data_IF_878351584131
#
_entry.id   IF_878351584131
#
_cell.length_a   1.000
_cell.length_b   1.000
_cell.length_c   1.000
_cell.angle_alpha   90.00
_cell.angle_beta   90.00
_cell.angle_gamma   90.00
#
_symmetry.space_group_name_H-M   'P 1'
#
loop_
_entity.id
_entity.type
_entity.pdbx_description
1 polymer ?
#
# COMPACT_ATOMS: atom_id res chain seq x y z
N UNK A 1 0.90 -7.01 4.09
CA UNK A 1 2.39 -6.35 3.93
C UNK A 1 3.12 -7.35 2.90
N UNK A 2 3.68 -6.32 1.84
CA UNK A 2 4.62 -7.24 1.08
C UNK A 2 6.09 -6.89 1.19
N UNK A 3 7.00 -8.01 1.07
CA UNK A 3 8.37 -7.92 1.71
C UNK A 3 9.27 -8.50 0.32
N UNK A 4 10.40 -8.22 0.28
CA UNK A 4 11.95 -8.44 -0.60
C UNK A 4 12.95 -7.72 0.11
N UNK A 5 13.86 -8.49 0.47
CA UNK A 5 15.03 -8.45 0.87
C UNK A 5 15.12 -7.03 2.07
N UNK A 6 14.07 -7.45 3.13
CA UNK A 6 13.80 -6.39 4.02
C UNK A 6 14.35 -6.29 5.42
N UNK A 7 15.33 -7.50 5.65
CA UNK A 7 15.82 -7.36 6.91
C UNK A 7 16.48 -6.74 7.54
N UNK A 8 16.89 -5.29 6.92
CA UNK A 8 17.71 -4.35 7.77
C UNK A 8 16.23 -3.30 8.83
N UNK A 9 15.07 -3.81 8.06
CA UNK A 9 13.82 -2.49 8.97
C UNK A 9 13.23 -3.65 9.00
N UNK A 10 12.46 -4.83 8.96
CA UNK A 10 10.97 -5.05 8.45
C UNK A 10 11.00 -5.68 10.18
N UNK A 11 11.80 -5.98 11.18
CA UNK A 11 11.22 -5.95 13.07
C UNK A 11 10.98 -4.81 13.00
N UNK A 12 10.93 -3.79 13.19
CA UNK A 12 10.69 -2.83 13.71
C UNK A 12 9.31 -2.23 13.29
N UNK A 13 9.06 -2.28 11.59
CA UNK A 13 8.01 -2.63 11.33
C UNK A 13 6.80 -3.36 12.01
N UNK A 14 7.25 -4.66 11.94
CA UNK A 14 6.72 -5.94 12.09
C UNK A 14 6.27 -5.66 13.71
N UNK A 15 7.10 -5.55 14.85
CA UNK A 15 6.86 -4.81 16.03
C UNK A 15 5.80 -3.97 16.26
N UNK A 16 5.85 -2.79 15.06
CA UNK A 16 4.92 -1.79 15.30
C UNK A 16 3.45 -2.03 14.85
N UNK A 17 3.06 -2.84 13.98
CA UNK A 17 1.78 -3.64 13.84
C UNK A 17 1.55 -4.24 14.96
N UNK A 18 2.02 -5.70 15.02
CA UNK A 18 1.83 -6.42 16.02
C UNK A 18 1.59 -5.84 17.79
N UNK A 19 2.08 -4.95 18.30
CA UNK A 19 1.69 -3.95 19.56
C UNK A 19 0.18 -3.57 19.06
N UNK A 20 -0.29 -3.35 18.00
CA UNK A 20 -1.83 -3.36 18.11
C UNK A 20 -3.02 -4.39 17.58
N UNK A 21 -2.05 -5.17 17.04
CA UNK A 21 -3.22 -6.15 16.88
C UNK A 21 -3.90 -7.19 17.75
N UNK A 22 -5.19 -7.40 18.04
CA UNK A 22 -5.87 -7.79 18.53
C UNK A 22 -5.64 -9.60 18.27
N UNK A 23 -6.14 -10.53 19.48
CA UNK A 23 -6.27 -12.09 19.20
C UNK A 23 -6.54 -12.78 17.97
N UNK A 24 -7.65 -11.72 17.34
CA UNK A 24 -8.44 -12.34 15.95
C UNK A 24 -7.94 -11.52 14.68
N UNK A 25 -7.15 -10.67 14.87
CA UNK A 25 -6.22 -9.99 13.79
C UNK A 25 -5.50 -10.74 13.04
N UNK A 26 -5.42 -10.53 12.15
CA UNK A 26 -4.05 -11.26 11.21
C UNK A 26 -2.66 -10.21 10.67
N UNK A 27 -1.79 -10.73 10.44
CA UNK A 27 -1.10 -9.88 9.41
C UNK A 27 -0.56 -11.01 8.30
N UNK A 28 -0.77 -10.52 7.02
CA UNK A 28 -0.76 -11.49 5.84
C UNK A 28 0.85 -10.70 5.54
N UNK A 29 1.52 -11.53 5.57
CA UNK A 29 3.10 -10.80 4.93
C UNK A 29 3.37 -11.73 3.21
N UNK A 30 3.34 -11.34 2.22
CA UNK A 30 3.76 -11.72 0.77
C UNK A 30 5.00 -11.44 0.93
N UNK A 31 5.91 -12.33 0.39
CA UNK A 31 7.44 -12.68 0.22
C UNK A 31 7.63 -12.94 -1.60
N UNK A 32 8.22 -11.86 -2.11
CA UNK A 32 8.86 -11.75 -3.43
C UNK A 32 9.89 -12.52 -3.47
N UNK A 33 10.34 -13.62 -2.74
CA UNK A 33 11.48 -14.36 -2.98
C UNK A 33 12.38 -13.41 -2.43
N UNK A 34 12.82 -13.19 -1.19
CA UNK A 34 14.00 -12.84 -0.41
C UNK A 34 15.09 -13.85 -0.48
N UNK A 35 16.44 -13.26 -0.26
CA UNK A 35 17.58 -13.92 -0.40
C UNK A 35 18.40 -13.77 0.95
N UNK A 36 18.10 -12.42 1.78
CA UNK A 36 18.64 -12.00 2.83
C UNK A 36 17.84 -12.79 3.93
N UNK A 37 17.66 -12.11 5.47
CA UNK A 37 17.85 -12.48 6.53
C UNK A 37 15.86 -12.35 6.81
N UNK A 38 15.27 -11.70 5.82
CA UNK A 38 13.81 -11.59 5.87
C UNK A 38 13.13 -12.54 5.90
N UNK A 39 13.31 -13.82 5.89
CA UNK A 39 12.19 -14.94 6.02
C UNK A 39 12.44 -15.51 6.98
N UNK A 40 13.80 -15.11 7.95
CA UNK A 40 14.14 -16.06 8.99
C UNK A 40 13.75 -14.86 10.42
N UNK A 41 13.29 -13.79 9.90
CA UNK A 41 13.13 -13.02 10.60
C UNK A 41 11.66 -12.62 11.22
N UNK A 42 10.69 -13.24 9.78
CA UNK A 42 9.56 -13.42 9.98
C UNK A 42 9.15 -14.82 10.75
N UNK A 43 9.74 -15.89 10.19
CA UNK A 43 9.79 -17.17 11.10
C UNK A 43 10.37 -17.19 12.60
N UNK A 44 10.80 -15.78 12.98
CA UNK A 44 11.72 -15.65 14.42
C UNK A 44 10.69 -15.33 15.55
N UNK A 45 9.28 -14.73 14.92
CA UNK A 45 8.25 -14.07 15.68
C UNK A 45 7.24 -15.36 16.24
N UNK A 46 7.18 -16.55 15.28
CA UNK A 46 6.41 -17.42 16.37
C UNK A 46 4.71 -17.11 17.14
N UNK A 47 4.42 -16.22 16.17
CA UNK A 47 3.31 -15.42 16.50
C UNK A 47 2.17 -15.83 15.62
N UNK A 48 1.00 -16.91 16.18
CA UNK A 48 -0.06 -17.28 15.42
C UNK A 48 -0.63 -16.15 14.87
N UNK A 49 -0.75 -14.82 14.51
CA UNK A 49 -1.67 -13.71 13.79
C UNK A 49 -0.54 -13.57 12.51
N UNK A 50 0.65 -13.78 12.41
CA UNK A 50 1.42 -14.00 10.90
C UNK A 50 1.56 -15.05 10.13
N UNK A 51 0.46 -14.87 8.89
CA UNK A 51 1.07 -15.09 7.88
C UNK A 51 1.62 -15.18 6.79
N UNK A 52 2.81 -16.19 6.43
CA UNK A 52 3.75 -16.37 5.52
C UNK A 52 3.09 -16.42 3.98
N UNK A 53 3.17 -15.90 3.56
CA UNK A 53 2.94 -16.30 1.79
C UNK A 53 4.60 -15.99 1.04
N UNK A 54 4.18 -17.03 0.02
CA UNK A 54 5.39 -16.95 -0.94
C UNK A 54 4.85 -16.36 -2.22
N UNK A 55 5.63 -15.22 -2.89
CA UNK A 55 4.72 -15.02 -3.96
C UNK A 55 6.02 -15.57 -5.05
N UNK A 56 5.64 -15.82 -6.01
CA UNK A 56 6.34 -16.03 -7.51
C UNK A 56 6.27 -14.33 -8.67
N UNK A 57 7.51 -14.44 -9.42
CA UNK A 57 6.62 -13.28 -9.94
C UNK A 57 6.69 -13.43 -11.41
N UNK A 58 5.36 -13.12 -11.58
CA UNK A 58 4.61 -12.96 -12.86
C UNK A 58 5.47 -12.16 -13.94
N UNK A 59 5.04 -12.85 -14.89
CA UNK A 59 5.31 -11.84 -15.97
C UNK A 59 3.96 -10.79 -16.39
N UNK A 60 4.42 -9.61 -17.35
CA UNK A 60 3.18 -8.77 -17.18
C UNK A 60 3.50 -8.33 -18.63
N UNK A 61 2.18 -8.67 -19.59
CA UNK A 61 2.18 -7.81 -20.97
C UNK A 61 2.35 -6.57 -20.88
N UNK A 62 2.08 -6.02 -20.37
CA UNK A 62 2.16 -4.48 -20.55
C UNK A 62 3.24 -3.58 -20.45
N UNK A 63 3.63 -3.92 -19.37
CA UNK A 63 4.87 -2.91 -18.65
C UNK A 63 6.34 -4.16 -18.37
N UNK A 64 7.53 -3.55 -18.42
CA UNK A 64 8.49 -4.06 -17.72
C UNK A 64 8.48 -4.21 -16.46
N UNK A 65 9.16 -5.61 -16.00
CA UNK A 65 9.95 -5.85 -14.51
C UNK A 65 10.42 -4.07 -13.92
N UNK A 66 9.83 -3.92 -12.85
CA UNK A 66 10.06 -2.64 -12.34
C UNK A 66 9.80 -3.10 -10.80
N UNK A 67 10.49 -2.46 -9.89
CA UNK A 67 10.39 -2.59 -7.97
C UNK A 67 8.56 -2.07 -7.85
N UNK A 68 8.08 -1.04 -8.30
CA UNK A 68 6.97 -0.83 -8.35
C UNK A 68 6.03 -2.21 -8.89
N UNK A 69 6.11 -2.75 -9.92
CA UNK A 69 5.11 -3.68 -10.58
C UNK A 69 5.52 -5.11 -9.39
N UNK A 70 6.75 -4.94 -9.70
CA UNK A 70 7.05 -5.91 -8.29
C UNK A 70 6.02 -6.43 -7.04
N UNK A 71 6.18 -4.91 -6.46
CA UNK A 71 5.12 -4.71 -5.00
C UNK A 71 4.20 -4.97 -5.35
N UNK A 72 3.40 -4.08 -6.52
CA UNK A 72 1.98 -4.18 -6.98
C UNK A 72 1.34 -6.25 -6.69
N UNK A 73 2.88 -6.78 -7.79
CA UNK A 73 1.95 -8.10 -7.88
C UNK A 73 1.85 -8.67 -6.20
N UNK A 74 3.07 -8.50 -5.34
CA UNK A 74 2.93 -9.09 -4.13
C UNK A 74 2.17 -8.66 -3.52
N UNK A 75 1.81 -7.35 -3.26
CA UNK A 75 0.67 -6.67 -2.09
C UNK A 75 -0.76 -7.70 -3.33
N UNK A 76 -0.99 -7.58 -4.35
CA UNK A 76 -2.22 -8.94 -5.09
C UNK A 76 -2.15 -9.60 -4.60
N UNK A 77 -0.68 -10.94 -4.32
CA UNK A 77 -0.87 -11.76 -3.65
C UNK A 77 -1.53 -11.71 -2.09
N UNK A 78 -1.13 -10.87 -1.57
CA UNK A 78 -1.53 -11.11 0.08
C UNK A 78 -3.17 -10.13 -0.08
N UNK A 79 -3.68 -9.51 -0.80
CA UNK A 79 -4.71 -9.63 -0.29
C UNK A 79 -5.59 -10.47 -0.91
N UNK A 80 -5.47 -11.26 -1.49
CA UNK A 80 -6.23 -12.78 -2.03
C UNK A 80 -6.47 -13.52 -1.36
N UNK A 81 -5.66 -13.48 0.24
CA UNK A 81 -6.19 -14.03 1.24
C UNK A 81 -6.52 -13.58 2.50
N UNK A 82 -6.64 -12.52 2.72
CA UNK A 82 -7.11 -11.21 3.34
C UNK A 82 -8.72 -11.82 4.26
N UNK A 83 -8.77 -11.87 5.13
CA UNK A 83 -10.12 -12.57 6.02
C UNK A 83 -10.53 -11.55 6.94
N UNK A 84 -9.90 -10.20 7.17
CA UNK A 84 -10.49 -9.28 7.95
C UNK A 84 -11.78 -8.55 7.69
N UNK A 85 -12.00 -7.65 8.27
CA UNK A 85 -13.18 -6.76 7.58
C UNK A 85 -12.41 -5.37 7.44
N UNK A 86 -11.70 -4.72 8.04
CA UNK A 86 -10.65 -3.77 7.73
C UNK A 86 -9.31 -4.25 7.13
N UNK A 87 -8.56 -3.55 6.38
CA UNK A 87 -7.62 -4.13 5.36
C UNK A 87 -6.28 -2.72 5.28
N UNK A 88 -5.48 -3.13 5.97
CA UNK A 88 -4.53 -2.17 6.28
C UNK A 88 -2.91 -2.76 5.33
N UNK A 89 -2.65 -1.92 4.44
CA UNK A 89 -1.46 -1.75 3.42
C UNK A 89 -0.34 -1.20 4.32
N UNK A 90 0.85 -2.29 4.38
CA UNK A 90 2.10 -2.37 4.82
C UNK A 90 3.62 -1.95 3.90
N UNK A 91 3.72 -1.42 3.88
CA UNK A 91 5.52 -1.52 3.40
C UNK A 91 6.27 -2.14 4.41
N UNK A 92 7.44 -2.61 4.35
CA UNK A 92 8.86 -3.45 5.09
C UNK A 92 9.06 -2.72 5.82
N UNK A 93 9.85 -1.63 5.56
CA UNK A 93 10.36 -0.29 6.24
C UNK A 93 10.26 0.53 6.69
N UNK A 94 8.57 0.57 6.75
CA UNK A 94 8.22 1.89 7.81
C UNK A 94 7.98 1.62 9.15
N UNK A 95 7.58 2.39 9.98
CA UNK A 95 6.82 2.44 11.37
C UNK A 95 5.74 2.94 11.65
N UNK A 96 4.73 2.13 12.30
CA UNK A 96 3.45 2.83 12.49
C UNK A 96 3.29 3.30 13.88
N UNK A 97 2.24 4.69 14.03
CA UNK A 97 1.86 4.69 14.85
C UNK A 97 1.19 4.17 15.83
N UNK A 98 1.54 3.82 17.14
CA UNK A 98 1.04 3.18 18.40
C UNK A 98 -0.47 3.08 18.22
N UNK A 99 -1.41 3.96 17.56
CA UNK A 99 -2.89 4.86 17.30
C UNK A 99 -3.46 4.03 16.21
N UNK A 100 -2.40 3.99 15.58
CA UNK A 100 -2.68 3.96 13.40
C UNK A 100 -4.49 2.93 13.51
N UNK A 101 -4.03 1.72 14.15
CA UNK A 101 -5.35 0.89 14.09
C UNK A 101 -6.62 1.27 14.93
N UNK A 102 -6.83 1.73 15.93
CA UNK A 102 -7.90 2.42 16.42
C UNK A 102 -7.90 3.59 16.04
N UNK A 103 -7.60 5.01 15.51
CA UNK A 103 -7.81 5.52 14.98
C UNK A 103 -8.52 5.73 13.39
N UNK A 104 -7.57 4.68 12.46
CA UNK A 104 -8.34 4.28 10.81
C UNK A 104 -9.20 3.53 11.52
N UNK A 105 -9.97 2.74 11.92
CA UNK A 105 -11.34 1.77 12.19
C UNK A 105 -11.62 2.73 12.91
N UNK A 106 -11.65 4.09 13.70
CA UNK A 106 -13.14 4.50 13.93
C UNK A 106 -13.40 5.37 12.71
N UNK A 107 -12.75 6.21 12.07
CA UNK A 107 -12.95 6.46 10.49
C UNK A 107 -13.75 5.59 9.71
N UNK A 108 -13.51 4.41 9.43
CA UNK A 108 -13.77 3.55 8.36
C UNK A 108 -15.37 3.08 9.07
N UNK A 109 -15.66 3.26 10.07
CA UNK A 109 -17.10 3.56 10.49
C UNK A 109 -18.00 4.22 9.56
N UNK A 110 -17.54 5.40 8.94
CA UNK A 110 -17.58 5.74 8.50
C UNK A 110 -17.54 6.83 7.08
N UNK A 111 -16.78 5.88 6.39
CA UNK A 111 -16.26 5.51 4.82
C UNK A 111 -15.83 4.20 4.58
N UNK A 112 -15.54 4.08 3.41
CA UNK A 112 -14.68 2.84 3.34
C UNK A 112 -13.46 2.98 2.86
N UNK A 113 -12.91 3.96 2.57
CA UNK A 113 -11.31 4.28 2.50
C UNK A 113 -10.91 5.58 3.15
N UNK A 114 -9.79 5.00 3.99
CA UNK A 114 -8.95 6.09 4.53
C UNK A 114 -7.73 6.01 4.38
N UNK A 115 -7.28 7.01 3.92
CA UNK A 115 -5.95 7.58 3.77
C UNK A 115 -4.87 8.41 5.08
N UNK A 116 -4.01 8.23 5.25
CA UNK A 116 -3.26 9.26 6.79
C UNK A 116 -2.30 9.72 5.52
N UNK A 117 -2.02 11.10 6.54
CA UNK A 117 -0.57 11.70 6.10
C UNK A 117 0.45 10.57 7.47
N UNK A 118 1.80 11.17 6.50
CA UNK A 118 2.97 10.44 7.11
C UNK A 118 3.74 11.18 7.70
N UNK A 119 4.96 11.10 8.14
CA UNK A 119 6.23 11.95 8.51
C UNK A 119 7.02 11.04 7.83
N UNK A 120 8.44 11.77 7.59
CA UNK A 120 9.43 11.11 6.83
C UNK A 120 10.70 11.16 7.87
N UNK A 121 11.17 9.60 7.89
CA UNK A 121 12.60 9.17 9.10
C UNK A 121 13.50 8.60 7.97
N UNK A 122 14.69 9.12 8.57
CA UNK A 122 16.26 8.58 7.25
C UNK A 122 15.95 7.32 7.70
N UNK A 123 17.24 6.68 7.33
CA UNK A 123 17.89 5.30 7.46
C UNK A 123 18.07 4.92 8.67
N UNK A 124 18.19 6.23 9.89
CA UNK A 124 18.50 5.53 11.43
C UNK A 124 17.31 6.33 12.09
N UNK A 125 16.51 5.95 11.34
CA UNK A 125 15.31 6.62 12.26
C UNK A 125 14.69 7.73 12.85
N UNK A 126 15.87 8.88 12.20
CA UNK A 126 15.75 10.33 12.51
C UNK A 126 14.67 10.88 11.62
N UNK A 127 13.84 11.54 12.74
CA UNK A 127 12.73 11.93 12.48
C UNK A 127 12.85 13.60 11.65
N UNK A 128 12.85 13.60 10.23
CA UNK A 128 12.44 15.13 10.15
C UNK A 128 11.03 15.65 10.24
N UNK A 129 11.39 16.94 9.77
CA UNK A 129 10.46 17.94 10.47
C UNK A 129 8.90 17.92 9.60
N UNK A 130 8.96 17.73 8.32
CA UNK A 130 7.99 18.08 7.25
C UNK A 130 7.17 16.92 7.35
N UNK A 131 5.62 16.81 6.95
CA UNK A 131 4.44 15.86 7.01
C UNK A 131 4.63 16.35 5.35
N UNK A 132 4.63 15.11 4.48
CA UNK A 132 4.24 14.83 3.50
C UNK A 132 3.19 15.72 2.44
N UNK A 133 2.12 15.86 3.13
CA UNK A 133 0.77 16.57 2.34
C UNK A 133 0.33 18.00 3.21
N UNK A 134 1.40 18.55 3.60
CA UNK A 134 1.45 20.11 4.41
C UNK A 134 1.26 20.47 3.09
N UNK A 135 2.24 20.49 1.98
CA UNK A 135 2.22 21.34 0.72
C UNK A 135 1.28 20.57 -0.75
N UNK A 136 0.80 19.23 -0.44
CA UNK A 136 0.02 19.12 -1.50
C UNK A 136 -1.35 18.44 -0.48
N UNK A 137 -2.15 19.14 -0.62
CA UNK A 137 -3.78 18.51 0.33
C UNK A 137 -3.86 17.58 -1.18
N UNK A 138 -4.26 16.21 -0.45
CA UNK A 138 -5.35 15.55 -0.95
C UNK A 138 -6.82 15.53 -1.64
N UNK A 139 -6.54 15.46 -3.40
CA UNK A 139 -7.43 15.24 -4.03
C UNK A 139 -8.38 14.65 -4.27
N UNK A 140 -9.68 14.48 -4.38
CA UNK A 140 -10.52 13.24 -4.02
C UNK A 140 -11.23 13.10 -5.12
N UNK A 141 -10.93 13.39 -6.86
CA UNK A 141 -11.11 13.45 -7.77
C UNK A 141 -10.37 12.33 -8.92
N UNK A 142 -10.86 11.57 -9.32
CA UNK A 142 -10.28 10.63 -10.22
C UNK A 142 -9.56 10.90 -11.45
N UNK A 143 -9.63 12.21 -11.92
CA UNK A 143 -9.07 12.84 -12.69
C UNK A 143 -7.78 13.51 -12.30
N UNK A 144 -7.71 14.44 -11.30
CA UNK A 144 -6.93 15.36 -10.43
C UNK A 144 -5.57 13.95 -10.08
N UNK A 145 -6.21 12.30 -9.28
CA UNK A 145 -5.35 11.30 -9.01
C UNK A 145 -4.84 10.49 -10.44
N UNK A 146 -5.53 11.12 -11.38
CA UNK A 146 -5.01 10.41 -12.91
C UNK A 146 -3.87 11.29 -13.40
N UNK A 147 -3.92 12.55 -12.92
CA UNK A 147 -3.33 13.49 -13.34
C UNK A 147 -2.01 13.55 -12.11
N UNK A 148 -2.23 13.54 -11.22
CA UNK A 148 -1.24 14.03 -9.91
C UNK A 148 -1.06 12.88 -8.94
N UNK A 149 -0.82 11.69 -8.90
CA UNK A 149 -0.91 10.47 -7.72
C UNK A 149 -0.98 10.93 -6.83
N UNK A 150 -1.93 10.50 -6.08
CA UNK A 150 -1.71 11.04 -4.20
C UNK A 150 -1.95 9.79 -3.23
N UNK A 151 -2.35 8.71 -4.08
CA UNK A 151 -2.18 7.37 -2.81
C UNK A 151 -0.88 7.39 -2.74
N UNK A 152 -0.55 7.11 -1.54
CA UNK A 152 0.44 5.92 -1.17
C UNK A 152 -0.07 4.52 -0.07
N UNK A 153 0.60 3.41 -0.62
CA UNK A 153 0.14 2.46 -0.21
C UNK A 153 -0.25 2.46 0.96
N UNK A 154 1.15 2.38 1.93
CA UNK A 154 1.54 2.38 3.55
C UNK A 154 0.38 3.19 4.30
N UNK A 155 -0.38 4.37 3.51
CA UNK A 155 -1.15 5.21 4.67
C UNK A 155 -1.98 4.53 4.19
N UNK A 156 -2.71 3.87 3.26
CA UNK A 156 -4.40 3.37 2.50
C UNK A 156 -4.65 2.08 4.15
N UNK A 157 -5.90 2.15 4.12
CA UNK A 157 -6.52 1.07 4.87
C UNK A 157 -8.06 1.28 4.41
N UNK A 158 -9.12 0.59 4.33
CA UNK A 158 -10.43 0.21 3.40
C UNK A 158 -10.96 -1.02 4.45
N UNK A 159 -12.35 -0.73 4.10
CA UNK A 159 -12.97 -1.74 4.19
C UNK A 159 -12.95 -2.82 3.31
N UNK A 160 -13.24 -4.13 3.75
CA UNK A 160 -12.75 -5.34 2.89
C UNK A 160 -14.06 -5.66 1.46
N UNK A 161 -14.93 -4.50 1.86
CA UNK A 161 -16.12 -4.49 0.10
C UNK A 161 -15.09 -4.22 -1.11
N UNK A 162 -14.41 -2.96 -1.06
CA UNK A 162 -13.61 -2.21 -1.39
C UNK A 162 -13.02 -3.33 -2.32
N UNK A 163 -12.40 -4.51 -1.74
CA UNK A 163 -11.75 -5.64 -2.49
C UNK A 163 -12.63 -6.91 -4.02
N UNK A 164 -14.03 -6.66 -3.72
CA UNK A 164 -15.06 -7.09 -4.69
C UNK A 164 -14.65 -6.51 -5.58
N UNK A 165 -14.46 -5.39 -6.02
CA UNK A 165 -14.18 -4.50 -7.43
C UNK A 165 -12.51 -4.44 -7.66
N UNK A 166 -11.52 -4.50 -6.84
CA UNK A 166 -10.51 -4.57 -6.86
C UNK A 166 -9.68 -5.66 -7.41
N UNK A 167 -10.29 -6.62 -6.97
CA UNK A 167 -9.76 -7.98 -7.53
C UNK A 167 -10.43 -8.79 -8.36
N UNK A 168 -10.11 -9.38 -9.35
CA UNK A 168 -8.38 -9.74 -9.01
C UNK A 168 -7.88 -8.50 -10.25
N UNK A 169 -6.87 -8.63 -9.57
CA UNK A 169 -6.37 -6.73 -10.47
C UNK A 169 -5.64 -7.22 -11.53
N UNK A 170 -6.07 -6.36 -12.54
CA UNK A 170 -5.64 -6.64 -14.58
C UNK A 170 -4.17 -6.31 -14.27
N UNK A 171 -3.55 -7.13 -15.73
CA UNK A 171 -1.94 -6.76 -16.02
C UNK A 171 -1.76 -5.49 -16.25
N UNK A 172 -3.33 -4.34 -16.53
CA UNK A 172 -2.69 -2.99 -16.85
C UNK A 172 -2.45 -2.37 -15.96
N UNK A 173 -2.84 -2.87 -14.14
CA UNK A 173 -2.60 -1.96 -13.32
C UNK A 173 -1.15 -2.00 -12.95
N UNK A 174 -0.12 -0.69 -13.20
CA UNK A 174 1.12 -0.97 -12.75
C UNK A 174 1.50 -0.56 -11.36
N UNK A 175 0.36 0.09 -10.44
CA UNK A 175 0.46 0.64 -8.96
C UNK A 175 -1.05 -0.07 -8.18
N UNK A 176 -0.47 -0.54 -7.68
CA UNK A 176 -1.76 -1.39 -6.70
C UNK A 176 -2.48 0.35 -5.93
N UNK A 177 -1.71 0.86 -5.05
CA UNK A 177 -2.63 1.98 -4.15
C UNK A 177 -3.00 3.04 -5.33
N UNK A 178 -2.57 3.41 -6.14
CA UNK A 178 -3.38 4.22 -7.35
C UNK A 178 -4.69 3.24 -7.71
N UNK A 179 -4.36 1.80 -7.82
CA UNK A 179 -5.75 1.58 -8.68
C UNK A 179 -6.81 1.43 -6.92
N UNK A 180 -6.24 1.38 -5.88
CA UNK A 180 -7.49 1.21 -5.04
C UNK A 180 -8.02 1.99 -4.67
N UNK A 181 -6.87 3.18 -4.49
CA UNK A 181 -7.12 4.52 -4.25
C UNK A 181 -8.69 5.37 -5.40
N UNK A 182 -7.96 4.93 -6.86
CA UNK A 182 -9.11 5.64 -7.49
C UNK A 182 -10.36 4.22 -7.56
N UNK A 183 -10.12 3.18 -7.15
CA UNK A 183 -11.86 2.24 -7.20
C UNK A 183 -12.36 3.18 -5.71
N UNK A 184 -11.79 3.51 -4.57
CA UNK A 184 -12.24 3.48 -3.53
C UNK A 184 -12.99 5.31 -3.81
N UNK A 185 -12.20 6.18 -4.61
CA UNK A 185 -13.15 7.32 -4.17
C UNK A 185 -14.28 7.73 -5.35
N UNK A 186 -13.85 6.62 -6.85
CA UNK A 186 -14.82 6.77 -7.77
C UNK A 186 -16.15 5.76 -7.32
N UNK A 187 -16.35 4.98 -6.54
CA UNK A 187 -17.12 3.56 -6.03
C UNK A 187 -17.68 3.86 -4.39
N UNK A 188 -16.87 4.16 -3.70
CA UNK A 188 -17.22 4.83 -2.45
C UNK A 188 -16.93 5.98 -1.50
N UNK A 189 -17.40 6.14 -0.48
CA UNK A 189 -16.92 7.55 0.67
C UNK A 189 -15.42 6.72 0.83
N UNK A 190 -14.75 8.22 0.74
CA UNK A 190 -13.21 8.07 0.84
C UNK A 190 -12.87 9.77 2.17
N UNK A 191 -11.86 9.00 3.24
CA UNK A 191 -11.49 10.13 3.90
C UNK A 191 -10.10 10.24 3.98
N UNK A 192 -9.90 11.40 4.29
CA UNK A 192 -8.13 11.91 3.78
C UNK A 192 -7.80 12.21 6.01
N UNK A 193 -7.18 12.00 6.29
CA UNK A 193 -6.51 12.15 7.86
C UNK A 193 -5.16 13.66 8.09
N UNK A 194 -5.97 14.18 7.96
CA UNK A 194 -4.36 14.94 8.19
C UNK A 194 -3.45 14.65 9.61
N UNK A 195 -3.23 13.44 9.68
CA UNK A 195 -2.83 12.70 10.89
C UNK A 195 -1.28 11.71 10.18
N UNK A 196 -0.17 12.41 10.86
CA UNK A 196 0.99 11.94 10.08
C UNK A 196 0.62 9.88 11.17
N UNK A 197 -0.02 8.97 10.82
CA UNK A 197 -0.33 7.52 11.27
C UNK A 197 0.76 6.57 11.17
N UNK A 198 2.15 7.43 10.18
CA UNK A 198 2.99 6.26 9.58
C UNK A 198 4.76 7.49 9.70
N UNK A 199 5.95 6.74 10.03
CA UNK A 199 7.23 6.92 10.03
C UNK A 199 7.43 6.39 9.22
N UNK A 200 7.40 7.23 7.63
CA UNK A 200 7.76 6.55 6.18
C UNK A 200 9.39 6.65 5.81
N UNK A 201 9.82 5.09 5.71
CA UNK A 201 11.91 5.48 5.77
C UNK A 201 11.97 5.85 4.58
N UNK A 202 12.85 6.47 4.55
CA UNK A 202 13.74 7.21 3.26
C UNK A 202 15.02 6.36 3.29
N UNK A 203 15.36 5.53 1.95
CA UNK A 203 16.50 4.77 2.05
C UNK A 203 16.86 4.29 0.78
N UNK A 204 17.87 4.27 0.12
CA UNK A 204 18.64 3.97 -1.15
C UNK A 204 17.43 3.04 -1.68
N UNK A 205 17.24 1.87 -1.21
CA UNK A 205 16.55 0.41 -2.02
C UNK A 205 14.71 1.07 -2.02
N UNK A 206 14.33 1.91 -1.58
CA UNK A 206 12.96 2.36 -1.63
C UNK A 206 12.36 1.59 -2.89
N UNK A 207 10.87 0.77 -3.07
CA UNK A 207 10.57 0.46 -4.49
C UNK A 207 9.87 1.56 -5.13
N UNK A 208 9.11 2.65 -4.10
CA UNK A 208 8.28 4.06 -4.82
C UNK A 208 9.80 5.36 -4.35
N UNK A 209 9.21 6.66 -5.16
CA UNK A 209 9.96 7.66 -5.26
C UNK A 209 9.28 8.68 -4.58
N UNK A 210 7.93 8.14 -3.53
CA UNK A 210 7.37 8.92 -3.18
C UNK A 210 7.72 10.39 -2.88
N UNK A 211 8.50 10.72 -2.21
CA UNK A 211 9.47 12.08 -2.19
C UNK A 211 10.67 12.69 -2.97
N UNK A 212 10.32 11.46 -3.94
CA UNK A 212 11.33 12.25 -5.41
C UNK A 212 10.59 12.57 -6.31
N UNK A 213 11.45 13.09 -7.75
CA UNK A 213 10.71 13.24 -9.02
C UNK A 213 11.23 11.78 -9.69
N UNK A 214 9.43 11.44 -10.27
CA UNK A 214 9.82 9.93 -11.05
C UNK A 214 10.65 10.24 -12.21
N UNK A 215 11.43 9.36 -12.35
CA UNK A 215 12.15 9.23 -14.05
C UNK A 215 11.54 9.13 -14.88
N UNK A 216 10.15 8.39 -15.06
CA UNK A 216 9.37 8.17 -15.97
C UNK A 216 9.05 8.43 -17.33
N UNK A 217 9.30 8.11 -18.32
CA UNK A 217 8.88 8.97 -19.58
C UNK A 217 7.96 9.72 -19.32
N UNK A 218 6.86 10.21 -19.90
CA UNK A 218 5.69 10.92 -20.33
C UNK A 218 5.01 9.92 -20.86
N UNK A 219 5.22 9.34 -21.92
CA UNK A 219 4.98 8.15 -22.54
C UNK A 219 4.36 7.12 -21.82
N UNK A 220 5.11 6.75 -20.79
CA UNK A 220 5.21 5.92 -20.04
C UNK A 220 3.87 5.80 -19.05
N UNK A 221 4.17 7.53 -18.31
CA UNK A 221 2.84 8.00 -17.45
C UNK A 221 1.97 8.18 -18.16
N UNK A 222 1.80 8.58 -19.71
CA UNK A 222 0.35 8.43 -19.94
C UNK A 222 -0.37 7.25 -20.33
N UNK A 223 0.81 6.22 -20.86
CA UNK A 223 0.30 4.87 -20.65
C UNK A 223 -0.16 4.05 -19.64
N UNK A 224 0.31 4.05 -18.51
CA UNK A 224 -0.37 3.16 -17.38
C UNK A 224 -1.39 4.20 -17.10
N UNK A 225 -1.54 5.37 -16.95
CA UNK A 225 -2.88 6.36 -16.64
C UNK A 225 -4.06 5.84 -17.19
N UNK A 226 -4.08 5.91 -18.72
CA UNK A 226 -4.64 5.46 -19.67
C UNK A 226 -5.37 3.82 -19.27
N UNK A 227 -4.61 3.18 -19.29
CA UNK A 227 -5.01 1.60 -18.84
C UNK A 227 -5.33 1.47 -17.32
N UNK A 228 -5.26 2.33 -16.23
CA UNK A 228 -6.31 2.08 -15.63
C UNK A 228 -7.55 2.86 -15.43
N UNK A 229 -7.75 3.99 -16.18
CA UNK A 229 -9.20 4.32 -17.08
C UNK A 229 -9.73 3.27 -18.04
N UNK A 230 -8.86 2.35 -18.21
CA UNK A 230 -9.91 1.52 -19.48
C UNK A 230 -10.54 0.75 -18.12
N UNK A 231 -9.70 0.35 -17.13
CA UNK A 231 -10.14 -0.85 -16.14
C UNK A 231 -11.41 -0.26 -15.49
N UNK A 232 -11.09 1.31 -15.11
CA UNK A 232 -12.38 1.84 -14.14
C UNK A 232 -13.24 1.76 -14.97
N UNK A 233 -13.54 1.89 -16.54
CA UNK A 233 -14.84 1.97 -17.39
C UNK A 233 -15.24 0.79 -17.29
N UNK A 234 -14.48 -0.38 -17.47
CA UNK A 234 -15.12 -2.24 -16.94
C UNK A 234 -15.80 -2.01 -16.01
N UNK A 235 -15.35 -1.10 -15.23
CA UNK A 235 -16.14 -2.01 -13.90
C UNK A 235 -17.29 -1.30 -13.73
N UNK A 236 -16.95 0.17 -14.41
CA UNK A 236 -18.81 0.78 -14.15
C UNK A 236 -19.72 0.50 -15.35
N UNK A 237 -19.02 -0.40 -16.42
CA UNK A 237 -20.28 -0.73 -17.03
C UNK A 237 -20.84 -2.57 -16.80
N UNK A 238 -19.86 -3.10 -15.74
CA UNK A 238 -20.15 -4.49 -14.70
C UNK A 238 -21.11 -4.03 -13.97
N UNK A 239 -21.03 -3.26 -13.21
CA UNK A 239 -22.15 -2.41 -12.28
C UNK A 239 -23.29 -2.08 -12.64
N UNK A 240 -23.93 -1.47 -13.88
CA UNK A 240 -24.87 -1.73 -14.40
C UNK A 240 -25.84 -3.00 -15.17
#
# INVERSE_FOLDING_TARGET
MATYNGERFLREQVDSILCQLGPDDELIISDDGSTDGTLGIIESYNDSRIRLLHHEKENNSYFKQTSVLCATQNFCNALRYVSGEYIFLADQDDVWHKDKIQICVEQLKNSCFVMSNFSIIDENGVQGTELFYSENPFKKTVVSNLLYPHFIGCCCCFRKEILQRVLPVSERVYSHDLWIGIVAIHFYDACFLDIPLIQHRVHSSNASLACKKTNNSLLFRLKYRFLILIELLKLGIASR
#
